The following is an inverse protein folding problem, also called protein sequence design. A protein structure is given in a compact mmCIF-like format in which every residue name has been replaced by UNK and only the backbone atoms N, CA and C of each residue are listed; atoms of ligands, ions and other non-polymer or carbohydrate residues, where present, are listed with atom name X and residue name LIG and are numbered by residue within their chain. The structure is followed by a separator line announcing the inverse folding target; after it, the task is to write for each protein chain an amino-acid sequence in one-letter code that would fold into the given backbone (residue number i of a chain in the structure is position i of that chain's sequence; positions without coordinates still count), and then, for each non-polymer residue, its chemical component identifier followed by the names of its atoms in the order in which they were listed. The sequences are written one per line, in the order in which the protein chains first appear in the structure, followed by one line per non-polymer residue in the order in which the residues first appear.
data_IF_464810997130
#
_entry.id   IF_464810997130
#
_cell.length_a   1.000
_cell.length_b   1.000
_cell.length_c   1.000
_cell.angle_alpha   90.00
_cell.angle_beta   90.00
_cell.angle_gamma   90.00
#
_symmetry.space_group_name_H-M   'P 1'
#
loop_
_entity.id
_entity.type
_entity.pdbx_description
1 polymer ?
#
# COMPACT_ATOMS: atom_id res chain seq x y z
N UNK A 1 24.47 -4.39 10.78
CA UNK A 1 23.79 -5.16 9.73
C UNK A 1 22.77 -5.71 10.23
N UNK A 2 21.16 -5.26 9.73
CA UNK A 2 20.13 -5.31 10.07
C UNK A 2 19.28 -6.69 9.19
N UNK A 3 19.47 -7.90 9.90
CA UNK A 3 19.08 -9.00 9.05
C UNK A 3 17.76 -8.92 9.23
N UNK A 4 16.96 -9.30 7.53
CA UNK A 4 15.94 -9.19 7.49
C UNK A 4 15.18 -10.72 8.17
N UNK A 5 14.33 -10.43 9.37
CA UNK A 5 13.54 -11.58 10.11
C UNK A 5 12.95 -12.33 9.55
N UNK A 6 12.57 -12.43 8.23
CA UNK A 6 11.59 -13.00 7.55
C UNK A 6 12.45 -14.06 6.88
N UNK A 7 12.06 -14.94 6.84
CA UNK A 7 12.32 -16.30 5.65
C UNK A 7 11.74 -16.38 4.30
N UNK A 8 12.82 -15.65 3.39
CA UNK A 8 12.96 -15.51 2.19
C UNK A 8 12.07 -16.42 1.04
N UNK A 9 10.62 -15.94 0.54
CA UNK A 9 9.90 -17.42 0.06
C UNK A 9 9.86 -17.20 -1.11
N UNK A 10 9.97 -16.31 -1.89
CA UNK A 10 10.08 -16.22 -3.42
C UNK A 10 11.04 -14.83 -3.84
N UNK A 11 11.79 -14.94 -5.01
CA UNK A 11 12.48 -13.70 -5.44
C UNK A 11 11.93 -13.10 -6.95
N UNK A 12 11.91 -12.52 -7.76
CA UNK A 12 11.41 -12.03 -9.18
C UNK A 12 12.40 -10.65 -9.39
N UNK A 13 12.56 -11.07 -10.67
CA UNK A 13 13.52 -9.57 -11.35
C UNK A 13 12.73 -8.65 -12.23
N UNK A 14 13.14 -7.24 -11.04
CA UNK A 14 12.07 -6.35 -11.34
C UNK A 14 12.56 -5.47 -12.46
N UNK A 15 11.59 -5.94 -13.47
CA UNK A 15 12.12 -5.30 -14.95
C UNK A 15 12.42 -3.53 -14.66
N UNK A 16 11.29 -2.71 -13.97
CA UNK A 16 11.61 -1.35 -13.72
C UNK A 16 12.29 -0.74 -13.64
N UNK A 17 13.05 -1.53 -12.21
CA UNK A 17 13.97 -1.26 -11.64
C UNK A 17 16.03 -1.67 -12.76
N UNK A 18 15.69 -2.65 -13.44
CA UNK A 18 16.66 -2.94 -14.69
C UNK A 18 16.65 -2.09 -15.61
N UNK A 19 15.08 -1.66 -15.83
CA UNK A 19 15.39 -0.49 -16.74
C UNK A 19 15.88 1.26 -16.27
N UNK A 20 16.14 1.62 -15.04
CA UNK A 20 16.81 2.25 -14.08
C UNK A 20 17.61 2.55 -14.19
N UNK A 21 18.53 1.39 -13.86
CA UNK A 21 19.79 0.99 -13.75
C UNK A 21 20.64 1.36 -14.92
N UNK A 22 19.77 0.62 -16.08
CA UNK A 22 20.29 1.00 -17.39
C UNK A 22 20.57 1.94 -17.80
N UNK A 23 19.49 2.81 -18.10
CA UNK A 23 19.29 4.64 -18.48
C UNK A 23 20.59 5.14 -17.50
N UNK A 24 20.85 5.12 -15.86
CA UNK A 24 22.15 5.38 -15.49
C UNK A 24 23.26 5.17 -15.64
N UNK A 25 23.49 3.37 -16.14
CA UNK A 25 24.45 3.37 -16.75
C UNK A 25 25.22 3.56 -18.16
N UNK A 26 23.98 4.07 -19.28
CA UNK A 26 24.19 4.90 -20.31
C UNK A 26 24.83 6.15 -20.25
N UNK A 27 25.02 6.66 -19.18
CA UNK A 27 25.75 8.41 -18.74
C UNK A 27 27.20 8.01 -17.69
N UNK A 28 26.77 7.19 -16.57
CA UNK A 28 27.78 6.76 -15.74
C UNK A 28 28.26 5.70 -15.52
N UNK A 29 28.79 4.70 -16.83
CA UNK A 29 29.16 3.60 -17.29
C UNK A 29 30.86 3.30 -16.96
N UNK A 30 31.74 3.84 -15.22
CA UNK A 30 32.52 3.81 -14.53
C UNK A 30 31.35 2.64 -13.12
N UNK A 31 30.16 3.18 -13.09
CA UNK A 31 29.57 2.58 -12.06
C UNK A 31 29.12 1.04 -12.50
N UNK A 32 29.62 0.71 -13.84
CA UNK A 32 28.90 -0.58 -14.33
C UNK A 32 30.22 -1.44 -13.51
N UNK A 33 29.15 -2.86 -13.31
CA UNK A 33 29.82 -3.82 -12.40
C UNK A 33 31.05 -4.19 -13.60
N UNK A 34 32.21 -4.91 -13.34
CA UNK A 34 32.82 -5.60 -14.01
C UNK A 34 32.50 -6.96 -14.27
N UNK A 35 32.97 -7.81 -15.52
CA UNK A 35 32.66 -8.49 -15.63
C UNK A 35 32.59 -10.21 -14.77
N UNK A 36 33.52 -9.79 -13.63
CA UNK A 36 34.19 -10.65 -12.54
C UNK A 36 32.82 -10.26 -11.23
N UNK A 37 32.88 -9.27 -11.18
CA UNK A 37 31.99 -8.95 -9.88
C UNK A 37 30.38 -9.78 -10.62
N UNK A 38 30.15 -9.33 -12.04
CA UNK A 38 28.90 -9.68 -12.62
C UNK A 38 28.38 -11.41 -12.59
N UNK A 39 29.74 -11.57 -12.87
CA UNK A 39 29.95 -13.42 -12.92
C UNK A 39 29.78 -14.06 -11.60
N UNK A 40 30.03 -13.43 -10.28
CA UNK A 40 30.25 -14.03 -9.23
C UNK A 40 28.81 -13.63 -8.24
N UNK A 41 28.32 -12.87 -8.61
CA UNK A 41 26.66 -12.32 -8.05
C UNK A 41 25.91 -13.59 -8.39
N UNK A 42 26.13 -13.97 -9.80
CA UNK A 42 25.54 -14.99 -10.59
C UNK A 42 25.39 -16.34 -9.88
N UNK A 43 26.68 -16.80 -9.64
CA UNK A 43 26.94 -17.68 -8.81
C UNK A 43 26.31 -17.73 -7.74
N UNK A 44 26.42 -16.70 -6.98
CA UNK A 44 25.82 -16.59 -5.39
C UNK A 44 24.82 -16.51 -5.59
N UNK A 45 23.65 -16.32 -6.88
CA UNK A 45 22.13 -16.41 -6.94
C UNK A 45 21.97 -17.87 -7.16
N UNK A 46 22.86 -18.89 -8.02
CA UNK A 46 22.28 -20.27 -8.10
C UNK A 46 22.41 -20.95 -6.79
N UNK A 47 23.52 -20.11 -5.74
CA UNK A 47 23.76 -21.00 -4.66
C UNK A 47 22.44 -20.78 -3.69
N UNK A 48 21.97 -19.60 -3.89
CA UNK A 48 20.79 -19.09 -2.99
C UNK A 48 19.54 -19.86 -3.84
N UNK A 49 19.50 -19.62 -4.89
CA UNK A 49 18.31 -20.54 -5.50
C UNK A 49 18.77 -22.58 -5.07
N UNK A 50 19.67 -22.77 -4.80
CA UNK A 50 19.47 -24.17 -4.53
C UNK A 50 18.98 -24.63 -3.04
N UNK A 51 19.67 -23.47 -2.41
CA UNK A 51 19.44 -23.18 -0.93
C UNK A 51 17.81 -23.19 -0.67
N UNK A 52 17.09 -22.42 -1.78
CA UNK A 52 15.53 -22.36 -1.76
C UNK A 52 15.13 -23.77 -1.94
N UNK A 53 15.75 -24.46 -2.62
CA UNK A 53 15.09 -25.42 -3.64
C UNK A 53 15.11 -26.85 -2.54
N UNK A 54 16.69 -27.08 -1.31
CA UNK A 54 16.14 -27.62 -0.98
C UNK A 54 15.79 -27.75 0.28
N UNK A 55 15.16 -26.43 0.71
CA UNK A 55 14.16 -26.40 1.66
C UNK A 55 12.79 -26.37 1.47
N UNK A 56 12.58 -26.68 0.28
CA UNK A 56 10.86 -27.16 -0.01
C UNK A 56 10.77 -28.63 -0.35
N UNK A 57 12.21 -29.28 -0.20
CA UNK A 57 12.29 -30.84 -0.25
C UNK A 57 12.92 -31.77 1.00
N UNK A 58 12.81 -30.73 2.22
CA UNK A 58 12.82 -31.71 3.21
C UNK A 58 11.58 -32.10 3.49
N UNK A 59 10.88 -33.42 3.84
CA UNK A 59 10.08 -33.14 5.30
C UNK A 59 10.47 -33.12 6.62
N UNK A 60 9.77 -32.28 7.22
CA UNK A 60 10.85 -32.14 8.50
C UNK A 60 10.44 -33.11 9.75
N UNK A 61 11.56 -34.05 9.47
CA UNK A 61 11.77 -34.78 10.51
C UNK A 61 12.91 -34.83 11.55
N UNK A 62 12.74 -34.98 12.50
CA UNK A 62 13.35 -35.19 13.50
C UNK A 62 14.79 -35.23 14.12
N UNK A 63 14.91 -33.95 14.75
CA UNK A 63 16.23 -34.57 15.75
C UNK A 63 16.71 -35.80 16.29
N UNK A 64 17.33 -37.20 16.07
CA UNK A 64 17.68 -37.73 16.33
C UNK A 64 19.22 -38.17 16.83
N UNK A 65 19.65 -38.32 17.69
CA UNK A 65 20.83 -38.07 18.63
C UNK A 65 20.59 -39.73 19.29
N UNK A 66 21.66 -40.83 19.01
CA UNK A 66 21.74 -41.69 18.63
C UNK A 66 21.78 -42.42 20.67
N UNK A 67 21.20 -43.56 20.92
CA UNK A 67 21.23 -44.46 21.51
C UNK A 67 21.00 -44.46 23.23
N UNK A 68 19.62 -44.86 23.35
CA UNK A 68 19.22 -45.37 24.74
C UNK A 68 17.83 -46.14 24.89
N UNK A 69 17.72 -46.81 25.65
CA UNK A 69 16.29 -47.55 24.82
C UNK A 69 15.75 -47.24 26.20
N UNK A 70 14.24 -46.93 25.62
CA UNK A 70 12.99 -46.86 26.53
C UNK A 70 11.97 -47.18 25.53
N UNK A 71 10.85 -48.25 26.10
CA UNK A 71 9.50 -48.28 25.69
C UNK A 71 8.88 -46.99 24.55
N UNK A 72 8.34 -48.08 24.11
CA UNK A 72 6.93 -47.41 23.31
C UNK A 72 5.66 -46.89 23.83
N UNK A 73 5.68 -45.68 24.59
CA UNK A 73 3.83 -45.62 24.81
C UNK A 73 3.67 -44.14 23.45
N UNK A 74 2.98 -43.78 22.68
CA UNK A 74 2.74 -43.22 21.79
C UNK A 74 1.87 -42.25 22.57
N UNK A 75 2.29 -41.33 22.65
CA UNK A 75 1.47 -40.07 22.98
C UNK A 75 0.97 -39.36 22.22
N UNK A 76 -0.19 -39.42 21.65
CA UNK A 76 -0.91 -38.69 20.86
C UNK A 76 -0.95 -37.14 20.93
N UNK A 77 0.09 -36.08 20.41
CA UNK A 77 0.07 -34.80 20.80
C UNK A 77 -1.21 -34.30 20.40
N UNK A 78 -1.83 -34.23 20.73
CA UNK A 78 -3.17 -33.31 20.89
C UNK A 78 -2.19 -32.11 20.55
N UNK A 79 -2.61 -31.53 19.06
CA UNK A 79 -2.94 -30.19 18.50
C UNK A 79 -3.69 -29.20 19.69
N UNK A 80 -3.29 -28.66 20.49
CA UNK A 80 -3.92 -27.24 21.00
C UNK A 80 -4.78 -26.92 19.89
N UNK A 81 -6.12 -26.66 20.23
CA UNK A 81 -6.74 -25.52 19.52
C UNK A 81 -6.43 -24.37 19.69
N UNK A 82 -5.52 -23.43 18.29
CA UNK A 82 -5.11 -22.51 18.42
C UNK A 82 -6.42 -21.43 18.85
N UNK A 83 -6.68 -20.71 19.70
CA UNK A 83 -7.96 -19.60 19.41
C UNK A 83 -8.05 -18.67 18.71
N UNK A 84 -8.97 -18.30 17.48
CA UNK A 84 -9.34 -17.26 16.85
C UNK A 84 -8.73 -15.97 17.11
N UNK A 85 -7.84 -14.94 16.87
CA UNK A 85 -7.68 -13.68 17.54
C UNK A 85 -8.38 -12.68 17.69
N UNK A 86 -9.99 -12.92 16.92
CA UNK A 86 -10.69 -12.66 16.67
C UNK A 86 -12.30 -12.99 17.01
N UNK A 87 -12.34 -14.41 17.74
CA UNK A 87 -13.32 -14.94 17.94
C UNK A 87 -13.33 -16.26 18.95
N UNK A 88 -14.14 -16.40 19.73
CA UNK A 88 -14.13 -17.51 20.73
C UNK A 88 -13.65 -18.99 19.88
N UNK A 89 -14.36 -18.37 18.68
CA UNK A 89 -14.61 -20.11 17.84
C UNK A 89 -13.29 -21.56 18.14
N UNK A 90 -13.35 -22.41 18.35
CA UNK A 90 -12.13 -22.92 18.37
C UNK A 90 -11.79 -23.27 16.62
N UNK A 91 -10.43 -23.04 16.45
CA UNK A 91 -10.17 -23.18 15.41
C UNK A 91 -9.84 -25.03 15.05
N UNK A 92 -10.39 -25.58 13.98
CA UNK A 92 -10.27 -26.69 13.76
C UNK A 92 -8.81 -27.20 13.62
N UNK A 93 -8.61 -27.98 13.88
CA UNK A 93 -6.69 -28.65 14.39
C UNK A 93 -5.92 -29.01 12.55
N UNK A 94 -6.73 -28.76 11.67
CA UNK A 94 -6.46 -28.44 10.55
C UNK A 94 -5.93 -27.24 9.37
N UNK A 95 -5.68 -26.47 10.56
CA UNK A 95 -5.10 -24.43 10.39
C UNK A 95 -6.50 -23.99 9.00
N UNK A 96 -7.78 -24.80 8.79
CA UNK A 96 -8.61 -24.47 7.54
C UNK A 96 -9.43 -23.16 8.35
N UNK A 97 -9.29 -22.13 7.31
CA UNK A 97 -9.90 -21.03 7.98
C UNK A 97 -11.54 -21.05 8.40
N UNK A 98 -12.10 -20.98 9.67
CA UNK A 98 -13.27 -20.94 10.33
C UNK A 98 -14.40 -20.66 9.43
N UNK A 99 -15.09 -20.80 8.55
CA UNK A 99 -15.54 -20.81 7.03
C UNK A 99 -16.35 -19.04 7.50
N UNK A 100 -16.40 -18.47 8.72
CA UNK A 100 -17.21 -17.42 9.30
C UNK A 100 -16.23 -16.06 8.99
N UNK A 101 -14.65 -16.62 8.78
CA UNK A 101 -13.76 -15.16 8.33
C UNK A 101 -13.43 -14.93 6.62
N UNK A 102 -13.09 -13.84 6.66
CA UNK A 102 -12.35 -13.22 5.21
C UNK A 102 -11.51 -12.78 5.24
N UNK A 103 -10.18 -12.55 4.32
CA UNK A 103 -9.12 -11.54 3.71
C UNK A 103 -9.86 -10.45 4.27
N UNK A 104 -8.33 -9.94 5.05
CA UNK A 104 -8.73 -8.50 5.43
C UNK A 104 -8.02 -7.86 3.35
N UNK A 105 -8.41 -6.80 2.98
CA UNK A 105 -8.18 -5.98 1.26
C UNK A 105 -6.69 -5.57 1.49
N UNK A 106 -6.50 -5.24 2.50
CA UNK A 106 -5.21 -4.29 2.53
C UNK A 106 -4.41 -5.28 3.04
N UNK A 107 -4.37 -5.85 4.39
CA UNK A 107 -3.33 -6.75 4.87
C UNK A 107 -2.75 -8.57 4.37
N UNK A 108 -4.31 -8.77 4.13
CA UNK A 108 -4.64 -10.31 3.79
C UNK A 108 -4.84 -10.94 4.93
N UNK A 109 -4.96 -10.55 6.82
CA UNK A 109 -5.37 -11.17 7.42
C UNK A 109 -6.22 -11.62 7.57
N UNK A 110 -6.94 -12.81 8.60
CA UNK A 110 -8.18 -13.14 8.37
C UNK A 110 -8.85 -12.24 9.47
N UNK A 111 -10.04 -11.81 8.90
CA UNK A 111 -11.22 -11.12 10.06
C UNK A 111 -12.88 -11.68 9.82
N UNK A 112 -12.91 -11.38 11.16
CA UNK A 112 -14.78 -12.22 10.88
C UNK A 112 -15.46 -11.35 9.77
N UNK A 113 -16.36 -12.13 8.85
CA UNK A 113 -17.14 -11.99 8.16
C UNK A 113 -18.10 -10.90 8.85
N UNK A 114 -18.76 -9.89 7.91
CA UNK A 114 -19.97 -9.23 8.51
C UNK A 114 -21.05 -9.77 9.37
N UNK A 115 -21.55 -11.31 8.81
CA UNK A 115 -22.25 -11.47 9.87
C UNK A 115 -21.57 -12.15 10.75
N UNK A 116 -21.08 -12.73 11.77
CA UNK A 116 -19.81 -13.04 12.69
C UNK A 116 -19.41 -11.45 13.20
N UNK A 117 -18.91 -10.76 12.44
CA UNK A 117 -18.59 -9.47 13.38
C UNK A 117 -20.06 -8.88 13.97
N UNK A 118 -21.10 -9.01 13.44
CA UNK A 118 -22.30 -8.19 13.63
C UNK A 118 -22.53 -9.21 15.26
N UNK A 119 -22.70 -10.56 14.89
CA UNK A 119 -22.80 -11.37 16.13
C UNK A 119 -21.85 -10.91 17.39
N UNK A 120 -20.81 -10.29 17.20
CA UNK A 120 -19.57 -9.80 18.08
C UNK A 120 -19.79 -8.46 18.46
N UNK A 121 -20.95 -7.92 17.55
CA UNK A 121 -20.88 -6.54 18.29
C UNK A 121 -19.55 -5.60 17.52
N UNK A 122 -19.19 -5.68 16.69
CA UNK A 122 -18.57 -5.76 16.09
C UNK A 122 -18.21 -4.36 14.80
N UNK A 123 -17.84 -3.17 14.13
CA UNK A 123 -18.04 -2.25 13.24
C UNK A 123 -18.46 -3.30 11.98
N UNK A 124 -18.98 -2.53 11.26
CA UNK A 124 -18.70 -3.04 9.73
C UNK A 124 -17.47 -3.13 8.98
N UNK A 125 -17.28 -4.06 8.60
CA UNK A 125 -16.00 -3.87 7.86
C UNK A 125 -15.76 -3.23 6.45
N UNK A 126 -16.43 -3.36 6.10
CA UNK A 126 -16.82 -2.52 4.62
C UNK A 126 -16.89 -0.74 4.22
N UNK A 127 -15.52 -0.84 3.58
CA UNK A 127 -15.20 0.76 3.48
C UNK A 127 -16.36 1.52 2.53
N UNK A 128 -16.83 2.67 2.72
CA UNK A 128 -17.68 3.31 2.29
C UNK A 128 -17.81 3.84 1.12
N UNK A 129 -17.11 4.03 0.08
CA UNK A 129 -16.68 3.86 -0.85
C UNK A 129 -16.67 2.79 -1.97
N UNK A 130 -15.57 2.05 -1.64
CA UNK A 130 -15.12 0.32 -2.66
C UNK A 130 -16.06 -0.64 -2.14
N UNK A 131 -16.86 -0.41 -0.51
CA UNK A 131 -16.77 -2.02 0.05
C UNK A 131 -16.31 -3.18 0.05
N UNK A 132 -14.91 -2.80 0.04
CA UNK A 132 -14.42 -4.19 -0.08
C UNK A 132 -13.61 -3.63 2.07
N UNK A 133 -13.85 -4.77 2.34
CA UNK A 133 -13.59 -5.50 3.49
C UNK A 133 -12.41 -5.68 4.11
N UNK A 134 -11.93 -4.07 5.29
CA UNK A 134 -10.78 -4.40 6.00
C UNK A 134 -11.13 -4.72 7.04
N UNK A 135 -10.18 -5.16 7.69
CA UNK A 135 -9.99 -5.42 9.38
C UNK A 135 -9.86 -4.07 10.39
N UNK A 136 -9.38 -3.01 10.33
CA UNK A 136 -9.07 -1.63 10.69
C UNK A 136 -10.55 -1.09 10.53
N UNK A 137 -11.89 -1.07 9.66
CA UNK A 137 -12.62 -0.64 10.24
C UNK A 137 -14.13 -1.69 10.95
N UNK A 138 -13.44 -2.75 11.31
CA UNK A 138 -14.24 -3.70 12.60
C UNK A 138 -13.50 -2.96 13.96
N UNK A 139 -12.75 -2.43 14.02
CA UNK A 139 -11.76 -1.81 15.36
C UNK A 139 -12.39 -1.01 16.10
N UNK A 140 -12.53 -1.05 17.50
CA UNK A 140 -13.41 -0.09 18.05
C UNK A 140 -12.62 0.24 19.74
N UNK A 141 -13.02 0.90 20.11
CA UNK A 141 -12.12 1.32 21.51
C UNK A 141 -11.95 0.41 22.02
N UNK A 142 -12.89 -1.10 22.02
CA UNK A 142 -12.76 -2.32 23.06
C UNK A 142 -11.94 -3.34 21.96
N UNK A 143 -12.33 -3.16 20.94
CA UNK A 143 -11.18 -4.15 20.08
C UNK A 143 -10.61 -3.95 19.00
N UNK A 144 -9.18 -3.37 19.46
CA UNK A 144 -8.26 -2.82 18.42
C UNK A 144 -7.75 -3.86 17.53
N UNK A 145 -7.46 -3.15 16.15
CA UNK A 145 -6.96 -3.81 15.05
C UNK A 145 -6.16 -4.38 15.57
N UNK A 146 -5.99 -6.11 14.78
CA UNK A 146 -4.82 -6.99 15.23
C UNK A 146 -3.95 -6.69 14.09
N UNK A 147 -3.99 -5.89 12.92
CA UNK A 147 -2.92 -5.68 11.95
C UNK A 147 -1.37 -5.10 12.71
N UNK A 148 -0.37 -5.45 12.16
CA UNK A 148 1.10 -4.43 12.92
C UNK A 148 1.12 -3.51 11.74
N UNK A 149 0.37 -2.92 11.11
CA UNK A 149 0.13 -1.93 10.39
C UNK A 149 -1.21 -0.95 10.47
N UNK A 150 -2.08 -1.20 11.57
CA UNK A 150 -3.09 0.30 11.85
C UNK A 150 -3.44 1.07 10.65
N UNK A 151 -3.06 1.26 9.25
CA UNK A 151 -3.11 1.67 8.29
C UNK A 151 -4.12 1.22 7.19
N UNK A 152 -4.26 0.08 7.51
CA UNK A 152 -5.32 -0.88 6.79
C UNK A 152 -7.37 0.58 6.47
N UNK A 153 -7.41 1.12 7.32
CA UNK A 153 -8.33 2.24 7.07
C UNK A 153 -7.68 3.41 8.56
N UNK A 154 -8.39 4.86 7.39
CA UNK A 154 -8.21 5.56 8.39
C UNK A 154 -9.28 7.22 7.67
N UNK A 155 -9.85 7.77 8.66
CA UNK A 155 -10.28 9.14 7.88
C UNK A 155 -9.31 10.22 7.53
N UNK A 156 -9.91 11.15 6.72
CA UNK A 156 -9.24 11.91 6.04
C UNK A 156 -8.70 13.22 7.16
N UNK A 157 -9.06 13.14 8.01
CA UNK A 157 -9.32 13.85 9.51
C UNK A 157 -7.32 13.32 10.33
N UNK A 158 -7.30 11.67 9.87
CA UNK A 158 -6.40 11.39 10.68
C UNK A 158 -5.51 11.29 9.97
N UNK A 159 -4.97 11.52 8.71
CA UNK A 159 -3.72 11.74 7.85
C UNK A 159 -3.18 13.01 8.67
N UNK A 160 -3.18 13.59 9.40
CA UNK A 160 -2.45 14.63 9.95
C UNK A 160 -1.57 14.08 11.32
N UNK A 161 -2.27 12.87 11.22
CA UNK A 161 -1.57 11.93 12.40
C UNK A 161 -0.43 10.95 11.54
N UNK A 162 -0.30 10.82 10.30
CA UNK A 162 0.35 9.68 9.68
C UNK A 162 1.47 10.47 8.76
N UNK A 163 2.71 10.58 9.27
CA UNK A 163 3.40 11.71 8.73
C UNK A 163 5.04 10.55 8.27
N UNK A 164 5.70 10.59 7.26
CA UNK A 164 5.24 11.42 6.01
C UNK A 164 3.93 11.05 5.41
N UNK A 165 2.89 11.56 5.42
CA UNK A 165 1.92 11.31 4.31
C UNK A 165 1.98 10.88 2.48
N UNK A 166 1.67 9.78 2.60
CA UNK A 166 2.14 9.13 1.13
C UNK A 166 1.35 9.11 0.24
N UNK A 167 0.13 10.00 -0.13
CA UNK A 167 -0.72 10.00 -1.24
C UNK A 167 -0.15 11.09 -2.29
N UNK A 168 -0.11 10.48 -3.51
CA UNK A 168 0.45 11.49 -4.55
C UNK A 168 -0.59 12.62 -4.95
N UNK A 169 -0.26 13.35 -5.86
CA UNK A 169 -0.69 14.52 -6.38
C UNK A 169 -1.83 14.03 -7.41
N UNK A 170 -1.26 13.61 -8.70
CA UNK A 170 -2.09 13.00 -9.70
C UNK A 170 -1.06 12.01 -10.00
N UNK A 171 0.41 11.98 -9.95
CA UNK A 171 1.55 11.39 -10.54
C UNK A 171 2.96 11.70 -10.38
N UNK A 172 3.95 10.83 -10.30
CA UNK A 172 5.23 11.10 -9.37
C UNK A 172 5.80 12.28 -9.64
N UNK A 173 5.45 12.94 -10.71
CA UNK A 173 6.25 14.14 -11.63
C UNK A 173 5.54 15.47 -10.73
N UNK A 174 4.50 14.84 -10.97
CA UNK A 174 3.62 16.72 -10.23
C UNK A 174 3.49 15.93 -8.66
N UNK A 175 3.58 15.60 -8.34
CA UNK A 175 3.92 14.91 -6.73
C UNK A 175 5.69 15.29 -6.33
N UNK A 176 6.24 15.48 -6.90
CA UNK A 176 7.91 15.96 -6.66
C UNK A 176 7.75 17.13 -7.06
N UNK A 177 7.01 17.75 -7.78
CA UNK A 177 6.98 19.76 -8.17
C UNK A 177 6.22 20.26 -6.79
N UNK A 178 5.28 19.17 -6.08
CA UNK A 178 4.75 19.83 -5.05
C UNK A 178 5.55 19.62 -3.95
N UNK A 179 6.06 18.61 -3.49
CA UNK A 179 7.18 18.42 -2.59
C UNK A 179 8.40 19.84 -3.06
N UNK A 180 8.84 20.20 -4.05
CA UNK A 180 9.43 20.97 -4.33
C UNK A 180 9.08 22.36 -3.41
N UNK A 181 7.60 22.85 -4.06
CA UNK A 181 6.91 23.83 -3.65
C UNK A 181 7.15 23.95 -2.26
N UNK A 182 6.53 22.81 -1.84
CA UNK A 182 6.50 22.71 -0.27
C UNK A 182 7.80 23.34 0.45
N UNK A 183 9.14 22.26 -0.03
CA UNK A 183 10.26 22.84 0.36
C UNK A 183 10.55 24.31 0.40
N UNK A 184 10.17 24.94 -0.96
CA UNK A 184 10.52 26.48 -0.73
C UNK A 184 9.79 27.30 -0.18
N UNK A 185 8.69 26.91 0.32
CA UNK A 185 7.19 27.53 1.03
C UNK A 185 8.12 27.42 2.16
N UNK A 186 8.64 26.45 2.61
CA UNK A 186 8.73 25.39 3.75
C UNK A 186 7.27 25.56 4.84
N UNK A 187 6.61 24.93 4.27
CA UNK A 187 5.41 24.44 4.50
C UNK A 187 5.93 23.34 5.78
N UNK A 188 4.96 23.35 6.60
CA UNK A 188 5.18 22.27 7.95
C UNK A 188 4.34 21.29 7.07
N UNK A 189 4.67 19.66 7.45
CA UNK A 189 3.32 18.67 7.08
C UNK A 189 2.10 18.96 7.67
N UNK A 190 1.81 19.56 8.99
CA UNK A 190 0.59 19.49 9.57
C UNK A 190 -0.34 20.89 8.98
N UNK A 191 0.67 21.81 9.08
CA UNK A 191 -0.21 23.15 7.84
C UNK A 191 -0.43 22.25 6.35
N UNK A 192 0.45 21.93 6.16
CA UNK A 192 0.34 21.82 4.59
C UNK A 192 -1.55 20.66 4.28
N UNK A 193 -1.23 19.82 5.20
CA UNK A 193 -2.41 19.19 5.49
C UNK A 193 -3.47 19.69 5.97
N UNK A 194 -3.75 20.68 6.70
CA UNK A 194 -4.62 21.17 7.28
C UNK A 194 -5.29 22.45 5.75
N UNK A 195 -4.32 22.50 5.55
CA UNK A 195 -4.30 23.60 4.21
C UNK A 195 -4.96 22.53 2.96
N UNK A 196 -4.90 21.28 2.55
CA UNK A 196 -5.14 20.56 1.84
C UNK A 196 -6.74 20.40 2.19
N UNK A 197 -7.17 19.84 3.34
CA UNK A 197 -8.22 19.20 3.97
C UNK A 197 -9.26 20.57 3.89
N UNK A 198 -8.71 22.01 4.40
CA UNK A 198 -9.57 22.86 4.00
C UNK A 198 -10.13 23.07 2.93
N UNK A 199 -9.60 22.30 2.14
CA UNK A 199 -10.62 22.48 0.13
C UNK A 199 -11.86 20.92 0.34
N UNK A 200 -11.84 20.23 1.59
CA UNK A 200 -12.69 19.36 1.54
C UNK A 200 -13.89 19.58 0.21
N UNK A 201 -14.67 20.75 0.19
CA UNK A 201 -15.59 21.03 -1.07
C UNK A 201 -15.17 20.52 -2.37
N UNK A 202 -13.85 21.01 -2.70
CA UNK A 202 -13.12 20.46 -3.94
C UNK A 202 -13.34 18.88 -4.40
N UNK A 203 -13.38 17.87 -3.15
CA UNK A 203 -13.84 16.74 -3.59
C UNK A 203 -14.54 16.20 -4.77
N UNK A 204 -15.52 16.31 -4.62
CA UNK A 204 -16.54 16.09 -5.99
C UNK A 204 -16.11 17.23 -6.82
N UNK A 205 -15.69 18.04 -7.25
CA UNK A 205 -15.61 19.31 -8.04
C UNK A 205 -15.29 19.06 -9.61
N UNK A 206 -14.44 18.20 -9.80
CA UNK A 206 -13.59 17.63 -10.75
C UNK A 206 -13.67 16.05 -10.55
N UNK A 207 -13.69 15.70 -12.11
CA UNK A 207 -14.28 14.17 -12.58
C UNK A 207 -13.27 13.18 -12.91
N UNK A 208 -12.87 12.68 -11.97
CA UNK A 208 -11.30 11.66 -11.88
C UNK A 208 -11.92 10.45 -12.29
N UNK A 209 -11.33 9.96 -13.46
CA UNK A 209 -11.46 8.35 -13.81
C UNK A 209 -10.72 7.72 -12.92
N UNK A 210 -11.18 7.90 -11.93
CA UNK A 210 -10.29 6.88 -11.18
C UNK A 210 -10.80 5.61 -10.31
N UNK A 211 -12.67 5.26 -10.42
CA UNK A 211 -13.22 4.44 -10.32
C UNK A 211 -13.55 4.50 -9.27
N UNK A 212 -14.03 5.84 -8.24
CA UNK A 212 -14.57 6.32 -7.39
C UNK A 212 -16.26 6.40 -7.31
N UNK A 213 -16.75 6.08 -6.57
CA UNK A 213 -18.23 6.15 -7.12
C UNK A 213 -18.75 7.41 -6.45
N UNK A 214 -19.31 8.59 -7.55
CA UNK A 214 -20.06 9.90 -7.10
C UNK A 214 -20.90 10.38 -6.14
N UNK A 215 -21.39 9.23 -6.01
CA UNK A 215 -22.49 9.59 -5.35
C UNK A 215 -22.02 9.30 -3.63
N UNK A 216 -21.80 7.99 -3.49
CA UNK A 216 -21.02 7.90 -2.33
C UNK A 216 -20.26 8.59 -2.06
N UNK A 217 -18.96 9.11 -2.89
CA UNK A 217 -18.19 10.55 -2.81
C UNK A 217 -18.62 11.62 -2.07
N UNK A 218 -20.37 12.12 -2.55
CA UNK A 218 -21.16 12.91 -2.12
C UNK A 218 -21.19 12.89 -0.56
N UNK A 219 -21.76 11.83 -0.21
CA UNK A 219 -21.84 11.24 1.55
C UNK A 219 -20.55 11.10 2.38
N UNK A 220 -19.28 11.57 1.60
CA UNK A 220 -17.98 11.48 2.43
C UNK A 220 -17.94 12.69 3.67
N UNK A 221 -17.83 12.13 4.67
CA UNK A 221 -17.34 13.65 5.58
C UNK A 221 -15.45 13.18 5.87
N UNK A 222 -14.69 14.81 6.08
CA UNK A 222 -13.52 14.33 6.77
C UNK A 222 -13.39 13.35 7.66
N UNK A 223 -14.30 13.00 8.45
CA UNK A 223 -14.00 11.81 9.36
C UNK A 223 -14.71 10.33 9.27
N UNK A 224 -15.13 10.57 7.89
CA UNK A 224 -15.57 9.11 7.01
C UNK A 224 -14.72 8.12 6.92
N UNK A 225 -14.30 7.03 7.58
CA UNK A 225 -13.08 5.88 7.76
C UNK A 225 -13.57 5.04 6.52
N UNK A 226 -12.22 5.56 5.83
CA UNK A 226 -11.69 4.69 4.53
C UNK A 226 -11.37 3.76 4.44
N UNK A 227 -10.95 2.68 3.53
CA UNK A 227 -9.81 2.07 3.73
C UNK A 227 -8.58 2.48 2.75
N UNK A 228 -7.35 2.64 3.24
CA UNK A 228 -5.79 3.10 2.43
C UNK A 228 -6.21 3.78 1.20
N UNK A 229 -6.57 2.94 -0.02
CA UNK A 229 -6.92 3.00 -1.04
C UNK A 229 -8.07 4.11 -1.35
N UNK A 230 -9.14 4.11 -0.78
CA UNK A 230 -9.74 5.21 -0.94
C UNK A 230 -9.82 6.29 -0.55
N UNK A 231 -9.17 6.13 0.71
CA UNK A 231 -8.70 7.81 1.59
C UNK A 231 -7.29 8.57 0.55
N UNK A 232 -6.63 7.52 0.10
CA UNK A 232 -5.23 8.11 -0.44
C UNK A 232 -6.37 8.61 -1.55
N UNK A 233 -6.64 8.27 -2.71
CA UNK A 233 -7.70 9.05 -3.77
C UNK A 233 -8.46 9.93 -3.56
N UNK A 234 -9.14 9.97 -2.41
CA UNK A 234 -9.82 11.21 -2.06
C UNK A 234 -8.44 12.60 -1.67
N UNK A 235 -7.56 11.77 -1.21
CA UNK A 235 -6.80 12.67 -0.64
C UNK A 235 -5.55 13.32 -1.88
N UNK A 236 -5.51 12.55 -2.80
CA UNK A 236 -5.52 13.45 -4.12
C UNK A 236 -5.96 14.29 -4.79
N UNK A 237 -7.58 13.73 -4.90
CA UNK A 237 -8.76 14.77 -4.91
C UNK A 237 -8.31 16.32 -4.74
N UNK A 238 -8.28 16.14 -3.08
CA UNK A 238 -7.93 17.05 -2.56
C UNK A 238 -6.94 18.18 -2.66
N UNK A 239 -5.78 17.21 -2.98
CA UNK A 239 -4.52 17.71 -3.93
C UNK A 239 -4.40 18.33 -4.40
N UNK A 240 -4.97 17.84 -5.78
CA UNK A 240 -5.52 18.90 -6.67
C UNK A 240 -6.13 20.02 -6.79
N UNK A 241 -7.42 20.02 -5.98
CA UNK A 241 -8.35 21.25 -5.82
C UNK A 241 -7.90 22.48 -5.12
N UNK A 242 -6.61 22.13 -3.85
CA UNK A 242 -5.55 22.87 -3.56
C UNK A 242 -4.47 23.35 -4.14
N UNK A 243 -4.32 22.56 -5.14
CA UNK A 243 -3.37 22.73 -6.12
C UNK A 243 -3.49 23.99 -7.29
N UNK A 244 -4.79 23.87 -7.69
CA UNK A 244 -5.67 24.90 -8.26
C UNK A 244 -6.62 25.93 -7.83
N UNK A 245 -6.74 26.04 -6.48
CA UNK A 245 -6.71 26.96 -5.31
C UNK A 245 -5.42 27.92 -5.30
N UNK A 246 -4.11 27.85 -5.55
CA UNK A 246 -3.16 28.55 -5.23
C UNK A 246 -3.69 30.07 -5.96
N UNK A 247 -2.81 30.98 -5.09
CA UNK A 247 -2.97 32.36 -6.11
C UNK A 247 -2.21 32.34 -7.31
N UNK A 248 -1.87 33.41 -8.05
CA UNK A 248 -0.94 33.54 -9.10
C UNK A 248 0.50 33.56 -9.26
N UNK A 249 0.71 33.92 -7.98
CA UNK A 249 2.10 34.14 -7.49
C UNK A 249 2.51 32.88 -7.13
N UNK A 250 1.73 31.95 -6.54
CA UNK A 250 2.31 30.51 -6.27
C UNK A 250 2.04 29.71 -7.64
N UNK A 251 0.84 29.56 -8.30
CA UNK A 251 1.03 29.08 -9.74
C UNK A 251 2.47 29.20 -10.45
N UNK A 252 2.99 30.35 -10.20
CA UNK A 252 4.23 30.65 -11.38
C UNK A 252 5.28 30.05 -10.70
N UNK A 253 5.59 29.25 -9.49
CA UNK A 253 6.71 28.48 -9.22
C UNK A 253 6.18 27.08 -9.62
N UNK A 254 5.22 26.58 -9.90
CA UNK A 254 5.07 25.63 -10.31
C UNK A 254 5.98 25.26 -11.92
N UNK A 255 6.92 24.50 -12.67
CA UNK A 255 6.74 24.24 -13.94
C UNK A 255 6.27 24.66 -15.36
N UNK A 256 6.76 25.78 -15.93
CA UNK A 256 5.34 25.94 -17.34
C UNK A 256 5.85 24.74 -18.20
N UNK A 257 5.09 24.27 -18.64
CA UNK A 257 4.60 23.25 -19.21
C UNK A 257 3.60 22.68 -20.54
N UNK A 258 3.20 22.61 -21.43
CA UNK A 258 2.36 22.54 -22.01
C UNK A 258 1.15 21.34 -21.28
N UNK A 259 -0.16 21.56 -21.36
CA UNK A 259 -1.45 21.44 -21.01
C UNK A 259 -1.14 19.34 -21.38
N UNK A 260 -1.15 18.59 -20.75
CA UNK A 260 -1.97 17.63 -21.42
C UNK A 260 -3.29 17.55 -21.90
N UNK A 261 -3.89 16.73 -22.78
CA UNK A 261 -5.20 16.79 -24.01
C UNK A 261 -5.95 16.16 -22.80
N UNK A 262 -5.59 15.00 -22.63
CA UNK A 262 -6.50 14.32 -21.07
C UNK A 262 -5.98 14.65 -19.75
N UNK A 263 -5.49 15.57 -19.50
CA UNK A 263 -5.59 15.98 -17.98
C UNK A 263 -5.46 15.10 -17.25
N UNK A 264 -5.74 15.61 -16.01
CA UNK A 264 -5.50 14.62 -14.76
C UNK A 264 -6.52 13.16 -15.10
N UNK A 265 -6.86 12.89 -16.10
CA UNK A 265 -7.41 11.73 -16.41
C UNK A 265 -6.64 10.97 -17.53
N UNK A 266 -5.40 11.55 -17.69
CA UNK A 266 -4.21 10.88 -18.36
C UNK A 266 -3.23 9.41 -18.02
N UNK A 267 -4.00 8.39 -19.06
CA UNK A 267 -3.19 6.89 -18.06
C UNK A 267 -1.74 6.71 -18.64
N UNK A 268 -1.35 7.57 -19.60
CA UNK A 268 -0.25 7.59 -19.96
C UNK A 268 1.14 8.56 -18.87
N UNK A 269 0.27 8.85 -18.16
CA UNK A 269 0.83 10.01 -17.10
C UNK A 269 1.29 9.03 -15.76
N UNK A 270 1.21 7.88 -15.91
CA UNK A 270 1.49 6.88 -14.96
C UNK A 270 2.36 5.74 -15.42
N UNK A 271 2.12 5.58 -16.99
CA UNK A 271 3.06 4.46 -17.95
C UNK A 271 4.61 5.29 -18.16
N UNK A 272 4.57 6.50 -18.31
CA UNK A 272 5.30 6.98 -19.22
C UNK A 272 5.97 8.21 -18.27
N UNK A 273 7.37 8.46 -17.39
CA UNK A 273 7.54 9.58 -16.93
C UNK A 273 7.83 10.55 -17.85
N UNK A 274 8.33 9.92 -19.17
CA UNK A 274 8.77 11.14 -19.90
C UNK A 274 7.21 11.82 -20.26
N UNK A 275 6.29 10.93 -20.80
CA UNK A 275 5.51 11.77 -20.83
C UNK A 275 4.50 12.78 -19.64
N UNK A 276 4.85 12.52 -18.36
CA UNK A 276 4.44 13.13 -17.45
C UNK A 276 5.16 14.33 -17.13
N UNK A 277 6.66 14.13 -17.43
CA UNK A 277 7.83 15.37 -17.60
C UNK A 277 7.44 16.18 -18.17
N UNK A 278 7.05 15.99 -19.70
CA UNK A 278 6.75 16.78 -20.78
C UNK A 278 5.54 17.76 -20.73
N UNK A 279 4.25 17.36 -20.29
CA UNK A 279 3.38 17.46 -20.14
C UNK A 279 2.80 17.97 -18.47
N UNK A 280 2.02 19.66 -18.59
CA UNK A 280 1.06 19.53 -17.17
C UNK A 280 -0.19 18.18 -17.07
N UNK A 281 -0.38 17.62 -15.68
CA UNK A 281 -1.45 16.81 -16.09
C UNK A 281 -2.33 17.37 -14.96
N UNK A 282 -1.82 18.58 -13.97
CA UNK A 282 -2.83 19.21 -13.60
C UNK A 282 -3.56 20.44 -14.15
N UNK A 283 -4.71 19.75 -15.19
CA UNK A 283 -5.25 20.21 -15.92
C UNK A 283 -6.44 19.97 -16.10
N UNK A 284 -7.92 20.45 -16.70
CA UNK A 284 -8.91 20.06 -16.85
C UNK A 284 -8.51 18.47 -18.30
N UNK A 285 -9.28 18.14 -18.90
CA UNK A 285 -9.36 16.95 -19.74
C UNK A 285 -10.22 17.78 -20.72
N UNK A 286 -9.48 17.76 -21.98
CA UNK A 286 -10.39 18.96 -23.50
C UNK A 286 -10.34 17.94 -24.67
N UNK A 287 -10.11 16.43 -24.35
CA UNK A 287 -10.58 15.51 -25.77
C UNK A 287 -10.84 14.50 -24.55
N UNK A 288 -11.83 13.83 -25.53
CA UNK A 288 -13.06 12.81 -25.00
C UNK A 288 -13.05 12.04 -26.22
N UNK A 289 -12.10 10.78 -26.04
CA UNK A 289 -12.05 9.81 -27.35
C UNK A 289 -12.77 8.54 -26.50
#
# INVERSE_FOLDING_TARGET
MKLCRGKIRDYAKNCQLDAIVQEYLKSHPDYDLTSEEKSAIKEQIVEYEAQLHSQSAQPEAGHLMANGAVDEEEEEEEDEPTTCPWCPLTTSATGLPCSQHRTCFECGLLMPAPGVAEQLNLRDPGCALCKRDVCCLLANDDTPCRCDQHTCASSLNESRNHLPFHAKLINDVETAHLLTYKANKRLSEVDFVDAVLSRFASLTLHDFNDGLDVVALGSITPDTRLCRQCRDLCFSRLLYGWKMSLPPGDQRLWPSRPNCYYGYNCHTQHRSLQHAAKYNHCCPQTRFH
#
